data_IF_796940703825
#
_entry.id   IF_796940703825
#
_cell.length_a   1.000
_cell.length_b   1.000
_cell.length_c   1.000
_cell.angle_alpha   90.00
_cell.angle_beta   90.00
_cell.angle_gamma   90.00
#
_symmetry.space_group_name_H-M   'P 1'
#
loop_
_entity.id
_entity.type
_entity.pdbx_description
1 polymer ?
#
# COMPACT_ATOMS: atom_id res chain seq x y z
N UNK A 1 52.02 -26.80 21.79
CA UNK A 1 50.84 -26.76 22.39
C UNK A 1 51.13 -24.85 22.24
N UNK A 2 49.68 -24.60 21.30
CA UNK A 2 49.55 -23.18 21.57
C UNK A 2 47.93 -23.29 20.29
N UNK A 3 47.43 -23.28 21.20
CA UNK A 3 46.00 -22.67 19.78
C UNK A 3 45.16 -21.98 20.41
N UNK A 4 45.21 -21.03 19.52
CA UNK A 4 44.51 -19.88 19.37
C UNK A 4 42.95 -20.28 19.53
N UNK A 5 41.90 -19.63 20.37
CA UNK A 5 40.80 -20.01 20.12
C UNK A 5 40.41 -18.96 19.62
N UNK A 6 40.08 -18.87 18.45
CA UNK A 6 38.88 -18.07 17.52
C UNK A 6 37.75 -18.31 17.51
N UNK A 7 36.72 -17.36 18.74
CA UNK A 7 35.30 -17.99 18.81
C UNK A 7 34.79 -16.72 17.79
N UNK A 8 34.20 -17.23 16.51
CA UNK A 8 33.71 -16.80 15.67
C UNK A 8 31.74 -16.80 15.94
N UNK A 9 31.40 -15.18 16.75
CA UNK A 9 29.96 -14.76 17.19
C UNK A 9 29.50 -14.98 16.31
N UNK A 10 28.76 -15.86 15.74
CA UNK A 10 27.21 -15.85 15.12
C UNK A 10 25.84 -14.99 15.32
N UNK A 11 26.29 -13.95 15.04
CA UNK A 11 24.94 -12.72 14.90
C UNK A 11 23.85 -13.05 14.19
N UNK A 12 22.79 -14.29 14.80
CA UNK A 12 21.77 -14.72 14.54
C UNK A 12 20.76 -13.34 14.77
N UNK A 13 20.84 -12.66 14.11
CA UNK A 13 19.59 -11.55 13.39
C UNK A 13 18.18 -11.57 13.49
N UNK A 14 17.72 -12.30 15.04
CA UNK A 14 16.41 -12.49 15.10
C UNK A 14 15.47 -11.15 14.59
N UNK A 15 15.06 -11.84 13.12
CA UNK A 15 13.87 -10.78 12.47
C UNK A 15 12.38 -11.29 13.28
N UNK A 16 12.50 -10.27 14.03
CA UNK A 16 11.08 -9.87 14.70
C UNK A 16 10.03 -9.37 13.75
N UNK A 17 9.28 -10.46 13.66
CA UNK A 17 7.92 -10.43 12.10
C UNK A 17 7.08 -9.14 12.86
N UNK A 18 7.51 -8.04 12.75
CA UNK A 18 6.31 -6.39 13.24
C UNK A 18 5.48 -7.09 12.94
N UNK A 19 4.41 -7.51 13.38
CA UNK A 19 2.90 -7.91 12.36
C UNK A 19 2.77 -6.38 12.26
N UNK A 20 2.04 -6.14 11.41
CA UNK A 20 1.41 -4.96 11.25
C UNK A 20 0.23 -4.27 11.81
N UNK A 21 1.45 -3.33 12.34
CA UNK A 21 0.36 -2.48 13.80
C UNK A 21 -0.98 -1.93 12.84
N UNK A 22 -1.81 -1.90 13.08
CA UNK A 22 -2.94 -1.31 13.07
C UNK A 22 -3.27 -0.13 13.95
N UNK A 23 -3.20 1.32 13.13
CA UNK A 23 -3.93 2.11 14.25
C UNK A 23 -4.74 3.09 13.27
N UNK A 24 -5.40 4.20 14.30
CA UNK A 24 -6.74 4.60 13.56
C UNK A 24 -6.79 5.15 12.39
N UNK A 25 -7.73 5.73 12.01
CA UNK A 25 -7.54 5.67 10.68
C UNK A 25 -7.79 7.05 10.01
N UNK A 26 -7.23 7.81 10.78
CA UNK A 26 -7.00 9.17 10.91
C UNK A 26 -5.24 9.64 11.56
N UNK A 27 -4.67 8.70 12.03
CA UNK A 27 -3.43 9.03 12.74
C UNK A 27 -2.37 8.02 11.23
N UNK A 28 -2.77 7.45 10.29
CA UNK A 28 -1.76 7.22 9.44
C UNK A 28 -1.56 8.15 8.16
N UNK A 29 0.19 8.67 8.67
CA UNK A 29 0.95 9.74 8.12
C UNK A 29 0.76 9.61 6.65
N UNK A 30 0.61 10.11 5.19
CA UNK A 30 0.48 9.64 4.11
C UNK A 30 2.43 10.17 3.55
N UNK A 31 2.56 9.06 2.08
CA UNK A 31 3.78 9.47 1.53
C UNK A 31 3.87 10.86 1.01
N UNK A 32 4.48 11.78 0.68
CA UNK A 32 4.52 12.62 -0.05
C UNK A 32 5.11 12.08 -1.36
N UNK A 33 4.15 12.76 -2.69
CA UNK A 33 4.40 12.26 -3.95
C UNK A 33 5.69 12.66 -4.22
N UNK A 34 6.89 12.15 -4.73
CA UNK A 34 8.20 12.09 -4.99
C UNK A 34 8.12 12.55 -6.03
N UNK A 35 9.43 13.13 -6.41
CA UNK A 35 9.74 13.91 -7.75
C UNK A 35 10.08 12.59 -8.93
N UNK A 36 9.94 12.72 -9.60
CA UNK A 36 9.40 11.33 -10.60
C UNK A 36 10.99 11.42 -11.72
N UNK A 37 11.69 10.28 -11.28
CA UNK A 37 13.15 10.56 -12.24
C UNK A 37 12.98 9.58 -13.06
N UNK A 38 12.82 8.36 -13.15
CA UNK A 38 12.73 7.24 -13.99
C UNK A 38 11.79 7.58 -14.86
N UNK A 39 11.84 6.55 -16.14
CA UNK A 39 10.64 6.92 -17.19
C UNK A 39 9.10 5.79 -16.62
N UNK A 40 9.29 4.68 -16.13
CA UNK A 40 8.30 4.40 -15.34
C UNK A 40 7.57 5.62 -13.98
N UNK A 41 8.27 5.91 -13.37
CA UNK A 41 7.78 6.84 -12.79
C UNK A 41 7.39 8.36 -13.49
N UNK A 42 8.05 8.78 -14.11
CA UNK A 42 7.72 10.17 -15.16
C UNK A 42 5.70 9.74 -15.68
N UNK A 43 6.22 8.22 -16.22
CA UNK A 43 5.01 7.54 -16.94
C UNK A 43 3.81 7.75 -15.96
N UNK A 44 4.22 7.32 -14.59
CA UNK A 44 2.98 6.97 -13.33
C UNK A 44 2.26 8.51 -13.12
N UNK A 45 3.06 9.28 -13.29
CA UNK A 45 2.72 10.69 -13.18
C UNK A 45 1.61 11.07 -14.34
N UNK A 46 2.46 11.16 -15.37
CA UNK A 46 1.60 11.31 -16.59
C UNK A 46 0.02 10.62 -17.15
N UNK A 47 -0.10 9.64 -16.36
CA UNK A 47 -1.41 8.72 -16.91
C UNK A 47 -1.59 8.62 -15.38
N UNK A 48 -1.82 9.40 -13.88
CA UNK A 48 -2.31 9.41 -12.87
C UNK A 48 -4.01 9.55 -13.54
N UNK A 49 -4.57 8.85 -13.14
CA UNK A 49 -5.95 9.41 -13.14
C UNK A 49 -7.01 10.15 -11.94
N UNK A 50 -7.96 10.55 -12.27
CA UNK A 50 -8.55 11.24 -11.81
C UNK A 50 -9.64 10.64 -11.08
N UNK A 51 -10.13 10.75 -9.58
CA UNK A 51 -10.94 9.78 -8.97
C UNK A 51 -12.01 10.68 -8.44
N UNK A 52 -12.95 10.91 -9.45
CA UNK A 52 -14.48 11.09 -8.65
C UNK A 52 -15.05 10.55 -7.62
N UNK A 53 -15.32 11.09 -6.65
CA UNK A 53 -15.93 10.28 -5.43
C UNK A 53 -17.63 10.75 -5.28
N UNK A 54 -18.43 10.07 -6.14
CA UNK A 54 -19.90 10.18 -6.15
C UNK A 54 -20.19 10.13 -4.76
N UNK A 55 -19.91 9.34 -3.80
CA UNK A 55 -20.46 8.83 -3.14
C UNK A 55 -19.72 7.69 -1.68
N UNK A 56 -19.51 7.90 -0.79
CA UNK A 56 -18.74 6.89 0.06
C UNK A 56 -17.74 7.93 0.53
N UNK A 57 -16.41 7.22 0.77
CA UNK A 57 -15.45 7.62 1.84
C UNK A 57 -14.85 7.97 0.56
N UNK A 58 -13.35 9.62 1.22
CA UNK A 58 -12.73 9.60 0.71
C UNK A 58 -11.32 9.05 0.29
N UNK A 59 -10.37 9.26 -0.46
CA UNK A 59 -9.09 8.62 -0.16
C UNK A 59 -8.26 8.88 0.87
N UNK A 60 -7.69 7.77 1.80
CA UNK A 60 -6.73 7.69 3.31
C UNK A 60 -5.91 7.00 2.61
N UNK A 61 -4.44 7.34 3.43
CA UNK A 61 -3.77 6.46 3.57
C UNK A 61 -3.34 5.09 3.87
N UNK A 62 -3.29 4.16 3.19
CA UNK A 62 -3.74 2.76 3.69
C UNK A 62 -2.34 2.19 4.74
N UNK A 63 -1.20 2.87 4.58
CA UNK A 63 -0.34 2.53 5.64
C UNK A 63 1.11 3.72 5.20
N UNK A 64 1.37 3.62 6.38
CA UNK A 64 2.65 5.27 6.55
C UNK A 64 4.20 4.08 6.29
N UNK A 65 5.38 5.10 6.29
CA UNK A 65 6.73 4.43 6.34
C UNK A 65 6.99 3.48 7.29
N UNK A 66 6.10 3.72 8.39
CA UNK A 66 7.25 2.14 9.22
C UNK A 66 6.06 1.61 9.52
N UNK A 67 5.32 1.12 8.96
CA UNK A 67 4.51 -0.29 8.12
C UNK A 67 3.32 -0.32 8.94
N UNK A 68 2.83 0.79 9.59
CA UNK A 68 1.36 0.90 10.02
C UNK A 68 0.65 1.51 9.48
N UNK A 69 -0.26 0.40 9.36
CA UNK A 69 -1.41 -0.04 8.47
C UNK A 69 -2.87 0.89 9.12
N UNK A 70 -3.65 1.29 7.97
CA UNK A 70 -4.69 2.12 8.23
C UNK A 70 -5.62 1.14 8.80
N UNK A 71 -6.36 0.72 10.19
CA UNK A 71 -7.58 0.53 10.82
C UNK A 71 -8.98 0.24 10.06
N UNK A 72 -8.94 1.21 9.76
CA UNK A 72 -10.48 1.52 8.97
C UNK A 72 -11.54 2.05 9.63
N UNK A 73 -12.49 2.21 9.29
CA UNK A 73 -13.65 2.45 10.08
C UNK A 73 -14.52 0.94 10.48
N UNK A 74 -15.33 0.96 11.50
CA UNK A 74 -16.72 -0.39 11.10
C UNK A 74 -17.61 0.73 10.61
N UNK A 75 -18.03 -0.14 9.62
CA UNK A 75 -19.51 0.32 8.67
C UNK A 75 -20.47 -0.11 9.59
N UNK A 76 -21.38 1.60 10.40
CA UNK A 76 -22.33 1.63 11.29
C UNK A 76 -23.36 1.63 10.90
N UNK A 77 -23.53 1.57 8.74
CA UNK A 77 -25.01 1.46 8.44
C UNK A 77 -25.85 2.41 7.60
N UNK A 78 -26.24 2.57 6.45
CA UNK A 78 -26.96 3.87 6.26
C UNK A 78 -26.34 3.34 4.19
N UNK A 79 -25.34 2.68 3.81
CA UNK A 79 -25.12 2.82 2.44
C UNK A 79 -24.99 1.02 2.13
N UNK A 80 -25.63 0.69 1.71
CA UNK A 80 -26.07 -0.46 1.45
C UNK A 80 -25.37 -1.03 -0.20
N UNK A 81 -24.26 -0.16 -0.61
CA UNK A 81 -23.58 -0.43 -1.89
C UNK A 81 -22.11 -0.83 -1.60
N UNK A 82 -21.71 -1.83 -2.75
CA UNK A 82 -20.21 -2.04 -3.10
C UNK A 82 -19.91 -0.96 -3.42
N UNK A 83 -18.63 0.14 -3.12
CA UNK A 83 -18.31 0.96 -3.91
C UNK A 83 -17.74 0.18 -4.96
N UNK A 84 -17.68 0.42 -6.30
CA UNK A 84 -16.91 0.52 -7.53
C UNK A 84 -16.83 1.35 -8.43
N UNK A 85 -15.63 1.57 -9.20
CA UNK A 85 -15.18 2.09 -9.87
C UNK A 85 -15.81 2.03 -11.44
N UNK A 86 -15.46 2.72 -12.05
CA UNK A 86 -16.15 2.83 -13.18
C UNK A 86 -15.75 4.33 -14.64
N UNK A 87 -15.65 4.00 -15.62
CA UNK A 87 -15.21 5.63 -16.24
C UNK A 87 -16.22 6.47 -16.00
N UNK A 88 -15.81 7.47 -15.99
CA UNK A 88 -16.95 8.97 -15.95
C UNK A 88 -15.87 9.93 -16.66
N UNK A 89 -17.34 10.84 -17.40
CA UNK A 89 -16.85 12.33 -18.01
C UNK A 89 -16.90 13.53 -16.79
N UNK A 90 -17.82 13.31 -15.60
CA UNK A 90 -17.30 14.23 -14.59
C UNK A 90 -16.04 14.44 -14.07
N UNK A 91 -15.52 15.40 -13.85
CA UNK A 91 -13.60 15.94 -13.42
C UNK A 91 -14.13 15.42 -12.12
N UNK A 92 -12.72 14.73 -11.68
CA UNK A 92 -12.21 14.24 -10.40
C UNK A 92 -10.92 15.03 -9.66
N UNK A 93 -10.84 14.87 -8.72
CA UNK A 93 -9.13 15.34 -8.45
C UNK A 93 -8.16 13.94 -8.57
N UNK A 94 -7.04 14.82 -8.80
CA UNK A 94 -5.90 14.07 -8.52
C UNK A 94 -5.58 13.81 -6.98
N UNK A 95 -4.88 12.79 -6.64
CA UNK A 95 -4.40 12.73 -5.36
C UNK A 95 -2.65 12.64 -5.47
N UNK A 96 -1.84 12.51 -4.44
CA UNK A 96 -0.65 11.89 -4.39
C UNK A 96 -0.18 10.58 -4.40
N UNK A 97 0.41 10.36 -5.43
CA UNK A 97 1.00 9.40 -6.19
C UNK A 97 2.50 8.59 -5.27
N UNK A 98 2.17 7.40 -4.84
CA UNK A 98 3.41 6.60 -4.36
C UNK A 98 3.48 5.54 -5.06
N UNK A 99 4.72 5.64 -5.66
CA UNK A 99 4.30 3.69 -6.50
C UNK A 99 5.17 2.94 -5.88
N UNK A 100 5.06 1.32 -6.15
CA UNK A 100 5.37 0.27 -5.22
C UNK A 100 6.76 0.17 -4.89
N UNK A 101 7.47 0.54 -5.76
CA UNK A 101 9.04 0.45 -5.59
C UNK A 101 9.69 1.52 -5.12
N UNK A 102 8.62 2.70 -4.59
CA UNK A 102 8.78 4.22 -3.51
C UNK A 102 8.68 4.04 -2.54
N UNK A 103 8.11 2.79 -1.89
CA UNK A 103 7.83 2.39 -0.53
C UNK A 103 8.39 2.05 0.13
N UNK A 104 8.61 1.94 1.79
CA UNK A 104 9.50 1.05 2.31
C UNK A 104 9.48 -0.18 2.37
N UNK A 105 10.04 -0.66 2.83
CA UNK A 105 10.17 -2.22 2.49
C UNK A 105 9.14 -2.36 3.87
N UNK A 106 9.39 -1.64 4.93
CA UNK A 106 8.44 -1.71 5.92
C UNK A 106 6.88 -1.89 5.01
N UNK A 107 6.24 -0.65 4.91
CA UNK A 107 5.36 -0.46 4.14
C UNK A 107 5.04 -1.69 3.25
N UNK A 108 5.92 -1.99 2.28
CA UNK A 108 5.61 -3.49 0.83
C UNK A 108 5.36 -4.62 2.37
N UNK A 109 5.90 -4.71 3.05
CA UNK A 109 5.93 -5.81 3.96
C UNK A 109 4.09 -6.17 4.50
N UNK A 110 4.31 -4.61 5.12
CA UNK A 110 2.95 -4.20 5.78
C UNK A 110 1.45 -4.94 4.68
N UNK A 111 1.89 -3.94 3.78
CA UNK A 111 0.86 -4.27 2.43
C UNK A 111 0.34 -5.43 2.01
N UNK A 112 1.96 -6.27 1.88
CA UNK A 112 1.41 -8.11 1.57
C UNK A 112 0.88 -8.62 2.36
N UNK A 113 0.66 -8.11 3.75
CA UNK A 113 0.96 -9.55 5.16
C UNK A 113 -0.70 -9.04 5.80
N UNK A 114 -1.04 -7.41 5.87
CA UNK A 114 -1.72 -7.24 6.67
C UNK A 114 -3.28 -7.78 6.32
N UNK A 115 -4.24 -7.89 7.14
CA UNK A 115 -5.44 -8.26 6.74
C UNK A 115 -6.54 -7.30 6.69
N UNK A 116 -6.81 -6.68 5.65
CA UNK A 116 -7.86 -5.77 5.56
C UNK A 116 -9.35 -6.34 5.09
N UNK A 117 -9.58 -7.68 6.03
CA UNK A 117 -10.72 -7.87 5.87
C UNK A 117 -11.38 -8.45 4.78
N UNK A 118 -12.68 -7.96 3.85
CA UNK A 118 -12.70 -7.97 2.78
C UNK A 118 -12.14 -7.51 1.73
N UNK A 119 -11.57 -6.30 1.95
CA UNK A 119 -10.39 -5.79 1.31
C UNK A 119 -9.51 -6.18 0.97
N UNK A 120 -9.09 -6.38 -0.62
CA UNK A 120 -7.64 -7.16 -0.91
C UNK A 120 -6.82 -5.78 -1.63
N UNK A 121 -5.48 -5.88 -1.03
CA UNK A 121 -4.41 -5.05 -1.59
C UNK A 121 -4.04 -5.64 -3.18
N UNK A 122 -4.28 -4.82 -4.83
CA UNK A 122 -4.76 -5.23 -5.70
C UNK A 122 -3.37 -5.23 -6.57
N UNK A 123 -2.13 -4.51 -5.87
CA UNK A 123 -1.25 -4.32 -6.52
C UNK A 123 0.05 -5.18 -5.32
N UNK A 124 -0.05 -5.52 -4.59
CA UNK A 124 0.40 -6.50 -4.10
C UNK A 124 1.64 -7.67 -4.71
N UNK A 125 2.50 -8.10 -4.05
CA UNK A 125 3.40 -8.78 -4.69
C UNK A 125 2.70 -10.21 -5.61
N UNK A 126 1.40 -10.39 -4.54
CA UNK A 126 0.87 -11.84 -4.23
C UNK A 126 -0.14 -11.79 -5.08
N UNK A 127 -0.51 -10.67 -5.22
CA UNK A 127 -1.73 -9.84 -6.28
C UNK A 127 -1.81 -9.70 -7.63
N UNK A 128 -0.49 -9.12 -7.76
CA UNK A 128 -0.57 -8.13 -8.76
C UNK A 128 -0.30 -9.01 -10.31
N UNK A 129 0.14 -9.85 -10.25
CA UNK A 129 0.54 -10.58 -11.38
C UNK A 129 -1.53 -11.47 -12.27
N UNK A 130 -2.67 -11.86 -10.68
CA UNK A 130 -3.38 -12.27 -11.10
C UNK A 130 -4.85 -10.72 -11.31
N UNK A 131 -4.54 -10.31 -10.85
CA UNK A 131 -5.32 -8.52 -10.97
C UNK A 131 -4.83 -7.93 -12.01
N UNK A 132 -3.83 -8.04 -12.80
CA UNK A 132 -3.33 -7.55 -14.34
C UNK A 132 -3.99 -8.88 -15.46
N UNK A 133 -4.23 -10.32 -15.13
CA UNK A 133 -5.03 -11.03 -16.01
C UNK A 133 -6.21 -10.79 -16.08
N UNK A 134 -7.12 -10.48 -14.96
CA UNK A 134 -8.27 -10.12 -14.61
C UNK A 134 -8.51 -9.04 -15.20
N UNK A 135 -7.82 -7.51 -15.39
CA UNK A 135 -7.77 -6.95 -16.19
C UNK A 135 -7.61 -6.06 -17.31
N UNK A 136 -7.41 -7.70 -18.30
CA UNK A 136 -7.00 -7.55 -19.66
C UNK A 136 -8.23 -7.42 -20.40
N UNK A 137 -8.35 -6.30 -21.30
CA UNK A 137 -9.79 -6.06 -21.78
C UNK A 137 -9.39 -6.42 -23.55
N UNK A 138 -8.27 -7.21 -23.86
CA UNK A 138 -8.58 -7.84 -25.23
C UNK A 138 -8.48 -9.34 -25.41
#
# INVERSE_FOLDING_TARGET
MNLRTITVATLATLLTVIGAISIGHDKVQPFPQPEPVTVSEKTAIKFKPQLNINFGCGVYPAVNAAGKTNGGLKGTGGVSGYSYLYPTTGAGDFHDLIMWDQLTDAARAALNTTDFGSAKVPFSDDNFSEKLKNAWPF
#
